data_IF_354153497691
#
_entry.id   IF_354153497691
#
_cell.length_a   1.000
_cell.length_b   1.000
_cell.length_c   1.000
_cell.angle_alpha   90.00
_cell.angle_beta   90.00
_cell.angle_gamma   90.00
#
_symmetry.space_group_name_H-M   'P 1'
#
loop_
_entity.id
_entity.type
_entity.pdbx_description
1 polymer ?
#
# COMPACT_ATOMS: atom_id res chain seq x y z
N UNK A 1 6.49 31.72 5.14
CA UNK A 1 4.68 31.56 4.67
C UNK A 1 4.89 30.01 4.09
N UNK A 2 3.91 29.59 5.14
CA UNK A 2 3.38 28.20 5.29
C UNK A 2 2.31 28.14 4.70
N UNK A 3 2.01 27.33 3.75
CA UNK A 3 1.20 27.15 3.34
C UNK A 3 0.65 25.60 3.80
N UNK A 4 -0.54 26.01 3.87
CA UNK A 4 -1.62 25.04 4.87
C UNK A 4 -1.80 24.14 3.82
N UNK A 5 -1.47 22.65 4.44
CA UNK A 5 -1.77 21.71 3.68
C UNK A 5 -3.53 21.79 3.94
N UNK A 6 -4.67 22.19 3.31
CA UNK A 6 -5.45 22.58 2.81
C UNK A 6 -6.16 21.66 2.20
N UNK A 7 -6.95 21.04 2.40
CA UNK A 7 -7.82 19.86 1.47
C UNK A 7 -6.99 19.30 0.30
N UNK A 8 -6.36 18.01 0.63
CA UNK A 8 -6.71 17.01 -0.32
C UNK A 8 -8.02 16.45 -0.56
N UNK A 9 -8.72 16.30 -1.80
CA UNK A 9 -9.55 15.80 -2.21
C UNK A 9 -9.83 14.79 -1.58
N UNK A 10 -10.57 14.29 -0.66
CA UNK A 10 -11.24 13.36 -0.53
C UNK A 10 -11.38 12.40 -1.92
N UNK A 11 -11.11 11.11 -1.44
CA UNK A 11 -11.29 9.93 -2.76
C UNK A 11 -12.36 10.22 -2.14
N UNK A 12 -13.72 10.98 -3.39
CA UNK A 12 -14.86 11.34 -2.71
C UNK A 12 -15.18 11.45 -3.95
N UNK A 13 -15.37 10.81 -5.15
CA UNK A 13 -16.08 10.73 -6.45
C UNK A 13 -17.33 9.67 -6.24
N UNK A 14 -17.79 10.40 -6.03
CA UNK A 14 -19.57 10.45 -6.56
C UNK A 14 -20.20 8.80 -6.14
N UNK A 15 -19.51 7.87 -5.29
CA UNK A 15 -20.17 6.52 -5.39
C UNK A 15 -19.84 6.13 -4.20
N UNK A 16 -21.13 6.59 -3.26
CA UNK A 16 -21.39 6.80 -1.91
C UNK A 16 -21.93 5.22 -1.97
N UNK A 17 -21.29 4.27 -2.30
CA UNK A 17 -21.56 2.50 -2.27
C UNK A 17 -20.94 2.38 -1.23
N UNK A 18 -21.06 1.66 -0.20
CA UNK A 18 -20.77 1.67 1.46
C UNK A 18 -19.80 0.41 1.05
N UNK A 19 -18.36 0.93 0.33
CA UNK A 19 -17.53 -0.10 0.02
C UNK A 19 -17.32 -0.96 1.20
N UNK A 20 -18.12 -1.80 1.61
CA UNK A 20 -17.67 -3.02 2.82
C UNK A 20 -16.35 -3.55 2.83
N UNK A 21 -15.42 -3.83 1.45
CA UNK A 21 -14.15 -3.96 1.52
C UNK A 21 -13.12 -2.85 2.23
N UNK A 22 -13.63 -1.81 1.85
CA UNK A 22 -12.60 -0.56 2.26
C UNK A 22 -12.91 -0.53 4.15
N UNK A 23 -14.21 -0.59 4.47
CA UNK A 23 -14.18 -0.82 5.71
C UNK A 23 -13.66 -1.71 6.72
N UNK A 24 -13.77 -3.00 6.22
CA UNK A 24 -13.37 -4.28 6.91
C UNK A 24 -11.64 -3.85 6.71
N UNK A 25 -11.17 -3.52 5.64
CA UNK A 25 -9.97 -3.16 5.70
C UNK A 25 -9.79 -2.01 6.62
N UNK A 26 -9.96 -0.88 6.73
CA UNK A 26 -9.91 0.09 7.33
C UNK A 26 -9.89 -0.31 9.00
N UNK A 27 -10.92 -1.20 9.34
CA UNK A 27 -11.05 -1.76 10.92
C UNK A 27 -9.94 -2.34 11.21
N UNK A 28 -9.02 -3.54 10.03
CA UNK A 28 -8.08 -4.00 10.28
C UNK A 28 -6.94 -3.02 11.26
N UNK A 29 -5.88 -3.69 11.81
CA UNK A 29 -5.04 -2.88 12.87
C UNK A 29 -3.78 -2.57 11.58
N UNK A 30 -3.19 -1.26 11.89
CA UNK A 30 -2.14 -1.01 11.09
C UNK A 30 -0.90 -1.87 10.77
N UNK A 31 -0.94 -2.79 11.58
CA UNK A 31 0.18 -3.60 10.80
C UNK A 31 -0.19 -5.03 9.36
N UNK A 32 -1.33 -5.26 10.13
CA UNK A 32 -2.49 -5.38 9.47
C UNK A 32 -2.57 -4.97 7.73
N UNK A 33 -3.01 -4.07 7.87
CA UNK A 33 -3.03 -3.02 6.81
C UNK A 33 -1.84 -3.11 5.80
N UNK A 34 -0.62 -2.72 6.29
CA UNK A 34 0.72 -3.06 5.96
C UNK A 34 1.06 -4.36 5.29
N UNK A 35 1.07 -5.15 5.87
CA UNK A 35 1.35 -6.23 5.34
C UNK A 35 0.18 -7.07 3.97
N UNK A 36 -1.03 -6.31 4.42
CA UNK A 36 -1.96 -6.83 3.24
C UNK A 36 -1.04 -5.19 1.84
N UNK A 37 -1.14 -4.14 2.55
CA UNK A 37 -1.15 -3.01 1.18
C UNK A 37 0.60 -3.82 0.69
N UNK A 38 1.13 -4.44 1.42
CA UNK A 38 2.72 -4.86 0.55
C UNK A 38 2.82 -5.69 -0.33
N UNK A 39 2.22 -6.86 0.32
CA UNK A 39 1.51 -7.92 -0.40
C UNK A 39 1.11 -7.49 -2.02
N UNK A 40 -0.17 -6.57 -2.08
CA UNK A 40 -0.83 -6.43 -3.08
C UNK A 40 0.12 -5.81 -4.06
N UNK A 41 1.12 -4.48 -3.56
CA UNK A 41 2.10 -3.98 -4.52
C UNK A 41 3.24 -5.26 -5.09
N UNK A 42 3.38 -6.17 -4.34
CA UNK A 42 3.99 -7.45 -4.76
C UNK A 42 3.48 -8.06 -5.82
N UNK A 43 2.57 -8.23 -5.71
CA UNK A 43 1.39 -9.35 -6.20
C UNK A 43 1.28 -8.56 -7.97
N UNK A 44 0.56 -7.31 -7.64
CA UNK A 44 -0.16 -6.74 -8.65
C UNK A 44 0.84 -5.73 -9.76
N UNK A 45 2.12 -5.29 -8.80
CA UNK A 45 2.63 -3.94 -9.35
C UNK A 45 4.16 -4.66 -9.75
N UNK A 46 4.73 -6.40 -8.94
CA UNK A 46 5.87 -6.23 -8.49
C UNK A 46 6.51 -5.20 -8.19
N UNK A 47 6.38 -4.63 -7.14
CA UNK A 47 7.07 -3.02 -6.28
C UNK A 47 7.02 -3.78 -4.89
N UNK A 48 8.00 -3.71 -4.24
CA UNK A 48 8.75 -3.77 -3.27
C UNK A 48 8.91 -2.42 -2.40
N UNK A 49 7.97 -2.65 -1.21
CA UNK A 49 7.82 -1.47 -0.87
C UNK A 49 8.75 -0.66 0.06
N UNK A 50 9.85 -1.70 0.68
CA UNK A 50 11.07 -1.98 1.26
C UNK A 50 12.36 -1.75 0.65
N UNK A 51 12.32 -2.32 -0.67
CA UNK A 51 13.43 -2.03 -1.82
C UNK A 51 13.42 -0.37 -2.21
N UNK A 52 12.30 -0.30 -2.26
CA UNK A 52 11.64 1.37 -2.85
C UNK A 52 11.80 1.14 -4.06
N UNK A 53 11.56 -0.15 -5.25
CA UNK A 53 11.64 -0.49 -6.48
C UNK A 53 10.58 -1.46 -7.05
N UNK A 54 10.59 -0.79 -8.44
CA UNK A 54 9.35 -1.91 -9.06
C UNK A 54 10.31 -3.22 -9.84
N UNK A 55 9.91 -3.89 -10.14
CA UNK A 55 10.57 -5.31 -10.72
C UNK A 55 10.20 -5.53 -12.09
N UNK A 56 10.94 -6.14 -12.81
CA UNK A 56 10.43 -6.98 -13.78
C UNK A 56 9.37 -7.58 -14.32
N UNK A 57 8.86 -8.46 -13.38
CA UNK A 57 8.31 -9.50 -13.46
C UNK A 57 7.89 -10.14 -11.62
N UNK A 58 7.11 -11.25 -11.55
CA UNK A 58 6.59 -11.53 -10.01
C UNK A 58 7.72 -12.31 -9.73
N UNK A 59 9.10 -12.47 -10.40
CA UNK A 59 9.86 -13.51 -9.57
C UNK A 59 10.68 -12.17 -8.62
N UNK A 60 10.62 -10.85 -8.10
CA UNK A 60 11.29 -9.91 -7.73
C UNK A 60 12.58 -10.23 -7.96
N UNK A 61 13.62 -10.85 -8.58
CA UNK A 61 14.65 -10.87 -8.86
C UNK A 61 15.74 -10.17 -7.57
N UNK A 62 16.39 -10.26 -6.76
CA UNK A 62 17.57 -9.85 -6.02
C UNK A 62 16.58 -8.63 -4.88
N UNK A 63 14.91 -9.27 -4.41
CA UNK A 63 14.62 -8.62 -3.51
C UNK A 63 14.86 -9.55 -2.29
N UNK A 64 15.31 -8.98 -1.17
CA UNK A 64 15.79 -9.62 0.29
C UNK A 64 14.62 -10.81 0.77
N UNK A 65 13.55 -10.22 0.63
CA UNK A 65 12.06 -10.58 1.51
C UNK A 65 10.69 -9.83 1.19
N UNK A 66 9.95 -10.54 2.06
CA UNK A 66 8.27 -9.40 2.42
C UNK A 66 8.74 -8.58 3.24
N UNK A 67 9.22 -9.11 4.25
CA UNK A 67 9.23 -7.94 5.68
C UNK A 67 10.25 -7.00 5.87
N UNK A 68 9.99 -5.82 6.56
CA UNK A 68 11.23 -5.13 6.44
C UNK A 68 12.22 -5.37 7.17
N UNK A 69 12.73 -6.33 8.33
CA UNK A 69 13.74 -6.84 8.91
C UNK A 69 14.59 -8.23 7.52
N UNK A 70 14.05 -8.27 6.47
CA UNK A 70 14.52 -8.63 5.32
C UNK A 70 15.54 -7.83 4.61
N UNK A 71 15.17 -6.13 4.78
CA UNK A 71 15.91 -5.59 4.11
C UNK A 71 17.04 -4.47 5.23
N UNK A 72 17.07 -5.14 6.27
CA UNK A 72 18.17 -4.08 7.18
C UNK A 72 19.45 -4.15 6.63
#
# INVERSE_FOLDING_TARGET
MGETVGELPSVAGEEEEDDDEMQEFLELGAGERLDRTVRYLREKWWYCFWCKARYDDKELDGCPGVTEDDHE
#
